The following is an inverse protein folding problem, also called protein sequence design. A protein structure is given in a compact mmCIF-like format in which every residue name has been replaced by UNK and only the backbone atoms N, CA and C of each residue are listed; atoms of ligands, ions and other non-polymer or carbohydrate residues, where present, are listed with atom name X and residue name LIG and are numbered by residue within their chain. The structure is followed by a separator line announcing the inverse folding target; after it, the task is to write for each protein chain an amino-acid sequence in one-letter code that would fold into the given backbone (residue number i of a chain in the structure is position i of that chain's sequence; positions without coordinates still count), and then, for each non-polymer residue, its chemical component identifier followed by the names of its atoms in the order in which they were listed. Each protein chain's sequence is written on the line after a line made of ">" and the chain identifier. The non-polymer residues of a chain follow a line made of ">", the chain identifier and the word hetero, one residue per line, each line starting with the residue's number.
data_IF_353977167948
#
_entry.id   IF_353977167948
#
_cell.length_a   1.000
_cell.length_b   1.000
_cell.length_c   1.000
_cell.angle_alpha   90.00
_cell.angle_beta   90.00
_cell.angle_gamma   90.00
#
_symmetry.space_group_name_H-M   'P 1'
#
loop_
_entity.id
_entity.type
_entity.pdbx_description
1 polymer ?
#
# COMPACT_ATOMS: atom_id res chain seq x y z
N UNK A 1 -17.92 -2.90 -24.95
CA UNK A 1 -18.24 -2.00 -23.59
C UNK A 1 -17.07 -2.01 -23.14
N UNK A 2 -16.23 -0.66 -22.87
CA UNK A 2 -15.00 -0.50 -22.64
C UNK A 2 -14.74 -0.78 -21.60
N UNK A 3 -13.31 -1.84 -21.31
CA UNK A 3 -12.82 -1.87 -19.89
C UNK A 3 -12.36 -0.91 -19.23
N UNK A 4 -13.30 -0.63 -17.86
CA UNK A 4 -13.16 0.05 -17.01
C UNK A 4 -11.97 0.44 -16.75
N UNK A 5 -11.29 1.65 -15.92
CA UNK A 5 -10.19 1.59 -15.88
C UNK A 5 -9.55 2.44 -14.09
N UNK A 6 -8.69 2.21 -13.75
CA UNK A 6 -8.50 2.40 -11.57
C UNK A 6 -7.09 2.79 -11.77
N UNK A 7 -6.83 3.82 -11.71
CA UNK A 7 -5.52 4.48 -11.33
C UNK A 7 -5.02 4.67 -9.70
N UNK A 8 -4.38 4.37 -9.30
CA UNK A 8 -4.14 4.40 -7.56
C UNK A 8 -2.81 5.47 -7.57
N UNK A 9 -2.56 5.98 -6.88
CA UNK A 9 -0.99 6.88 -6.63
C UNK A 9 -1.10 6.25 -4.67
N UNK A 10 0.13 5.92 -4.75
CA UNK A 10 -0.05 4.80 -2.98
C UNK A 10 1.15 5.60 -2.91
N UNK A 11 1.32 6.36 -1.44
CA UNK A 11 2.09 7.35 -1.19
C UNK A 11 2.62 6.83 0.14
N UNK A 12 2.13 5.97 0.92
CA UNK A 12 2.05 5.60 2.36
C UNK A 12 2.28 4.68 2.66
N UNK A 13 3.64 4.18 3.23
CA UNK A 13 4.41 2.74 3.19
C UNK A 13 4.10 2.56 5.01
N UNK A 14 2.91 2.44 5.83
CA UNK A 14 2.83 1.46 6.79
C UNK A 14 1.76 0.93 6.73
N UNK A 15 1.87 -0.23 7.63
CA UNK A 15 0.98 -1.39 7.58
C UNK A 15 -0.23 -1.07 7.57
N UNK A 16 -1.01 -0.33 8.12
CA UNK A 16 -2.42 0.47 7.60
C UNK A 16 -2.81 1.16 6.37
N UNK A 17 -1.80 1.71 6.25
CA UNK A 17 -2.23 2.53 4.67
C UNK A 17 -1.38 1.92 3.46
N UNK A 18 -1.26 0.56 3.48
CA UNK A 18 -0.84 -0.68 2.72
C UNK A 18 -2.13 -1.08 1.99
N UNK A 19 -3.17 -1.77 3.21
CA UNK A 19 -4.27 -2.21 2.96
C UNK A 19 -5.42 -1.42 1.41
N UNK A 20 -5.13 0.07 2.09
CA UNK A 20 -6.29 0.42 1.05
C UNK A 20 -6.20 0.56 -0.52
N UNK A 21 -4.58 0.79 -0.76
CA UNK A 21 -4.78 0.93 -2.30
C UNK A 21 -4.62 -0.65 -2.62
N UNK A 22 -4.38 -2.04 -2.10
CA UNK A 22 -4.54 -3.59 -2.53
C UNK A 22 -5.57 -3.51 -2.49
N UNK A 23 -6.73 -3.61 -1.57
CA UNK A 23 -8.05 -3.80 -1.21
C UNK A 23 -8.93 -3.28 -2.70
N UNK A 24 -8.62 -1.89 -3.21
CA UNK A 24 -9.72 -1.52 -3.71
C UNK A 24 -8.64 -2.07 -5.58
N UNK A 25 -7.72 -2.25 -5.48
CA UNK A 25 -7.07 -2.38 -6.68
C UNK A 25 -7.56 -4.07 -7.19
N UNK A 26 -7.34 -5.12 -6.07
CA UNK A 26 -7.43 -6.41 -6.13
C UNK A 26 -9.27 -6.54 -6.50
N UNK A 27 -9.85 -5.56 -5.74
CA UNK A 27 -11.50 -5.94 -6.08
C UNK A 27 -11.92 -5.89 -7.48
N UNK A 28 -11.13 -4.32 -7.71
CA UNK A 28 -11.21 -4.20 -9.03
C UNK A 28 -10.63 -4.58 -10.13
N UNK A 29 -9.49 -5.20 -10.10
CA UNK A 29 -8.99 -6.50 -11.23
C UNK A 29 -10.17 -7.10 -10.89
N UNK A 30 -10.46 -8.16 -10.19
CA UNK A 30 -11.60 -9.52 -9.83
C UNK A 30 -12.96 -8.31 -10.72
N UNK A 31 -13.37 -7.35 -10.61
CA UNK A 31 -14.65 -6.93 -11.17
C UNK A 31 -14.13 -6.98 -12.87
N UNK A 32 -13.05 -7.12 -13.44
CA UNK A 32 -12.70 -7.04 -14.52
C UNK A 32 -12.29 -5.65 -14.99
N UNK A 33 -11.35 -4.48 -14.40
CA UNK A 33 -10.99 -3.14 -13.99
C UNK A 33 -9.51 -3.58 -14.76
N UNK A 34 -9.14 -2.92 -15.63
CA UNK A 34 -7.55 -2.49 -16.09
C UNK A 34 -7.41 -1.21 -14.95
N UNK A 35 -6.14 -2.28 -14.06
CA UNK A 35 -6.38 -1.58 -13.02
C UNK A 35 -4.39 -0.89 -12.88
N UNK A 36 -4.05 0.16 -12.52
CA UNK A 36 -2.59 0.61 -12.26
C UNK A 36 -2.81 1.61 -10.75
N UNK A 37 -1.52 0.65 -10.14
CA UNK A 37 -1.02 1.81 -8.63
C UNK A 37 0.25 1.96 -9.21
N UNK A 38 0.66 3.35 -9.08
CA UNK A 38 2.04 4.11 -9.09
C UNK A 38 2.32 4.11 -7.70
N UNK A 39 3.33 3.89 -7.61
CA UNK A 39 4.00 3.54 -5.87
C UNK A 39 4.74 5.00 -5.86
N UNK A 40 4.79 5.78 -4.40
CA UNK A 40 5.81 6.79 -4.64
C UNK A 40 6.07 7.36 -3.21
N UNK A 41 7.35 7.54 -2.99
CA UNK A 41 7.82 8.40 -1.57
C UNK A 41 7.58 6.95 -0.83
N UNK A 42 7.42 6.63 0.61
CA UNK A 42 6.89 5.66 1.48
C UNK A 42 6.37 4.48 1.20
N UNK A 43 5.56 4.36 -0.15
CA UNK A 43 4.56 3.49 -0.75
C UNK A 43 5.35 2.72 -1.55
N UNK A 44 7.07 2.78 -1.63
CA UNK A 44 7.56 2.14 -2.76
C UNK A 44 7.70 0.64 -0.84
N UNK A 45 7.41 1.25 0.05
CA UNK A 45 8.01 0.12 1.14
C UNK A 45 6.70 -1.23 0.72
N UNK A 46 5.65 -1.01 0.05
CA UNK A 46 4.76 -1.84 -0.51
C UNK A 46 5.24 -2.70 -1.13
N UNK A 47 6.06 -2.67 -2.15
CA UNK A 47 7.10 -3.35 -3.08
C UNK A 47 7.94 -4.30 -2.65
N UNK A 48 8.21 -4.28 -1.50
CA UNK A 48 9.55 -4.53 -1.00
C UNK A 48 8.77 -6.64 -1.04
N UNK A 49 9.95 -7.44 -1.20
CA UNK A 49 9.86 -9.12 -1.17
C UNK A 49 9.15 -9.43 0.30
N UNK A 50 10.20 -8.78 1.42
CA UNK A 50 9.91 -8.56 2.66
C UNK A 50 8.60 -7.56 2.97
N UNK A 51 7.26 -7.69 4.13
CA UNK A 51 6.59 -6.80 4.44
C UNK A 51 6.80 -6.78 5.75
N UNK A 52 7.41 -7.51 6.24
CA UNK A 52 7.20 -8.30 7.79
C UNK A 52 7.57 -6.55 9.16
N UNK A 53 8.23 -5.83 8.09
CA UNK A 53 8.76 -4.72 8.74
C UNK A 53 7.63 -3.37 8.63
N UNK A 54 6.66 -3.63 7.99
CA UNK A 54 5.68 -2.46 7.96
C UNK A 54 4.81 -2.56 9.61
N UNK A 55 5.39 -1.10 10.14
CA UNK A 55 4.06 -1.16 11.50
C UNK A 55 3.37 -0.21 10.99
N UNK A 56 2.36 -0.11 12.06
CA UNK A 56 1.51 1.31 12.39
C UNK A 56 1.78 2.08 13.48
N UNK A 57 1.81 2.91 13.20
CA UNK A 57 2.67 4.52 14.53
C UNK A 57 0.68 5.23 15.07
N UNK A 58 0.61 4.62 16.43
CA UNK A 58 -0.39 4.84 17.00
C UNK A 58 -0.03 6.74 17.11
N UNK A 59 0.98 7.33 17.58
CA UNK A 59 1.77 8.57 17.40
C UNK A 59 1.17 9.02 15.73
N UNK A 60 1.99 8.92 14.99
CA UNK A 60 1.47 9.13 13.45
C UNK A 60 0.08 9.31 12.38
N UNK A 61 -0.52 8.25 13.29
CA UNK A 61 -2.42 8.34 13.05
C UNK A 61 -2.79 8.79 14.25
N UNK A 62 -3.50 9.69 14.65
CA UNK A 62 -4.15 9.80 15.67
C UNK A 62 -5.78 9.82 15.57
N UNK A 63 -6.20 9.01 14.33
CA UNK A 63 -7.65 8.38 13.97
C UNK A 63 -7.12 6.65 14.41
N UNK A 64 -6.30 6.58 14.78
CA UNK A 64 -6.05 4.85 15.15
C UNK A 64 -7.26 4.92 16.10
N UNK A 65 -8.50 4.02 16.05
CA UNK A 65 -9.28 3.38 17.01
C UNK A 65 -8.35 2.46 18.66
N UNK A 66 -7.96 3.51 19.42
CA UNK A 66 -7.54 2.80 20.46
C UNK A 66 -8.46 2.30 21.59
N UNK A 67 -8.46 1.02 22.10
CA UNK A 67 -9.14 0.25 22.95
C UNK A 67 -9.39 1.62 24.02
N UNK A 68 -8.12 1.98 24.36
CA UNK A 68 -8.45 3.35 25.52
C UNK A 68 -7.92 3.97 25.32
N UNK A 69 -8.26 5.56 25.49
CA UNK A 69 -7.34 7.18 25.32
C UNK A 69 -6.17 6.66 25.75
N UNK A 70 -5.36 6.61 25.55
CA UNK A 70 -4.57 6.76 25.77
C UNK A 70 -3.44 8.23 25.70
N UNK A 71 -2.66 8.81 26.44
CA UNK A 71 -2.50 10.08 26.46
C UNK A 71 -0.51 9.32 25.87
N UNK A 72 -0.94 10.76 24.69
CA UNK A 72 0.41 10.76 23.29
C UNK A 72 1.71 10.34 24.04
N UNK A 73 2.32 10.76 25.48
CA UNK A 73 2.90 10.55 25.91
C UNK A 73 4.06 9.34 26.07
N UNK A 74 2.57 7.89 26.60
CA UNK A 74 2.05 6.42 26.85
C UNK A 74 3.24 6.47 25.06
N UNK A 75 2.26 6.78 23.85
CA UNK A 75 2.83 6.65 22.50
C UNK A 75 4.41 6.32 22.27
N UNK A 76 4.80 7.24 22.65
CA UNK A 76 6.27 7.55 22.40
C UNK A 76 7.03 6.08 23.42
N UNK A 77 6.75 5.17 24.03
CA UNK A 77 7.17 4.07 24.46
C UNK A 77 7.83 3.24 23.92
N UNK A 78 9.04 2.66 23.23
CA UNK A 78 9.53 1.65 23.20
C UNK A 78 8.53 0.45 22.89
N UNK A 79 7.87 -0.08 21.94
CA UNK A 79 7.51 -1.05 21.73
C UNK A 79 6.07 -0.72 21.06
N UNK A 80 5.43 0.36 21.76
CA UNK A 80 4.38 0.71 21.25
C UNK A 80 3.52 0.12 19.81
N UNK A 81 4.19 0.34 19.06
CA UNK A 81 4.16 0.74 17.25
C UNK A 81 4.18 -1.19 17.28
N UNK A 82 4.87 -2.06 18.02
CA UNK A 82 5.04 -3.36 17.51
C UNK A 82 3.58 -4.22 18.26
N UNK A 83 3.27 -3.41 19.79
CA UNK A 83 1.94 -3.78 20.17
C UNK A 83 0.99 -3.31 19.24
N UNK A 84 0.75 -2.31 18.88
CA UNK A 84 -0.09 -1.75 18.00
C UNK A 84 -0.37 -2.60 16.74
N UNK A 85 1.15 -2.94 16.04
CA UNK A 85 0.30 -3.80 14.77
C UNK A 85 0.24 -5.06 14.84
N UNK A 86 0.79 -5.62 16.50
CA UNK A 86 0.45 -7.01 16.72
C UNK A 86 -0.99 -7.02 16.79
N UNK A 87 -1.66 -6.14 17.53
CA UNK A 87 -3.18 -5.79 17.84
C UNK A 87 -3.84 -5.56 16.25
N UNK A 88 -3.91 -4.69 15.88
CA UNK A 88 -4.25 -4.44 14.29
C UNK A 88 -3.86 -6.28 13.29
N UNK A 89 -3.23 -7.00 13.58
CA UNK A 89 -2.70 -8.07 12.42
C UNK A 89 -3.74 -9.14 13.03
N UNK A 90 -3.97 -9.38 14.20
CA UNK A 90 -4.81 -9.83 15.27
C UNK A 90 -6.63 -10.08 15.04
N UNK A 91 -6.68 -8.53 14.94
CA UNK A 91 -8.33 -7.86 15.01
C UNK A 91 -8.26 -8.25 13.32
N UNK A 92 -7.99 -7.93 12.45
CA UNK A 92 -7.88 -8.23 10.89
C UNK A 92 -8.07 -10.09 10.51
N UNK A 93 -6.91 -10.88 11.32
CA UNK A 93 -7.53 -12.17 11.06
C UNK A 93 -8.61 -12.53 11.78
N UNK A 94 -8.98 -12.07 13.24
CA UNK A 94 -9.90 -12.31 13.50
C UNK A 94 -11.58 -12.29 12.61
N UNK A 95 -11.40 -11.18 11.97
CA UNK A 95 -12.26 -10.92 10.83
C UNK A 95 -12.58 -11.19 9.91
N UNK A 96 -11.93 -12.44 9.49
CA UNK A 96 -11.29 -12.87 8.11
C UNK A 96 -10.59 -11.52 7.01
N UNK A 97 -9.91 -10.94 7.46
CA UNK A 97 -9.32 -9.94 6.18
C UNK A 97 -8.22 -10.48 6.03
N UNK A 98 -8.37 -10.37 5.16
CA UNK A 98 -6.78 -11.11 4.53
C UNK A 98 -5.45 -10.27 4.43
N UNK A 99 -4.79 -10.80 5.02
CA UNK A 99 -3.20 -9.78 4.71
C UNK A 99 -2.69 -9.13 3.78
N UNK A 100 -2.07 -8.25 4.22
CA UNK A 100 -1.28 -7.04 3.13
C UNK A 100 -0.56 -7.84 2.19
N UNK A 101 -0.03 -8.74 2.09
CA UNK A 101 0.69 -10.18 1.53
C UNK A 101 0.03 -10.49 0.56
N UNK A 102 -1.33 -11.35 1.50
CA UNK A 102 -2.19 -12.02 0.54
C UNK A 102 -3.39 -11.13 -0.70
N UNK A 103 -3.39 -9.68 -0.09
CA UNK A 103 -3.89 -8.43 -1.28
C UNK A 103 -2.76 -8.55 -1.74
N UNK A 104 -1.57 -8.24 -2.05
CA UNK A 104 -0.80 -7.70 -3.07
C UNK A 104 -0.67 -9.68 -3.68
N UNK A 105 -0.60 -10.38 -3.40
CA UNK A 105 -0.41 -11.54 -4.14
C UNK A 105 -1.73 -11.52 -5.32
N UNK A 106 -3.08 -11.50 -4.91
CA UNK A 106 -4.38 -11.06 -5.27
C UNK A 106 -4.09 -10.06 -6.59
N UNK A 107 -3.56 -9.07 -6.39
CA UNK A 107 -3.18 -8.09 -7.37
C UNK A 107 -1.57 -8.17 -8.30
N UNK A 108 -1.15 -9.39 -8.08
CA UNK A 108 0.42 -9.55 -8.97
C UNK A 108 -0.89 -10.86 -9.93
N UNK A 109 -1.59 -11.56 -9.63
CA UNK A 109 -1.80 -13.06 -9.84
C UNK A 109 -3.27 -12.50 -11.20
N UNK A 110 -3.55 -11.18 -10.13
CA UNK A 110 -4.94 -10.45 -11.64
C UNK A 110 -3.91 -8.94 -12.70
N UNK A 111 -2.39 -9.03 -12.67
CA UNK A 111 -1.94 -8.61 -13.86
C UNK A 111 -2.14 -7.20 -13.45
N UNK A 112 -2.74 -6.57 -12.26
CA UNK A 112 -2.52 -5.64 -11.49
C UNK A 112 -0.98 -5.08 -11.78
N UNK A 113 -1.20 -3.82 -12.73
CA UNK A 113 0.51 -2.94 -13.14
C UNK A 113 0.82 -2.30 -12.12
N UNK A 114 1.99 -2.57 -11.84
CA UNK A 114 2.35 -1.60 -10.60
C UNK A 114 3.82 -1.01 -10.91
N UNK A 115 4.00 0.67 -10.78
CA UNK A 115 4.85 1.31 -10.71
C UNK A 115 5.71 1.95 -9.52
N UNK A 116 6.96 1.10 -9.75
CA UNK A 116 7.92 2.06 -8.77
C UNK A 116 8.29 3.55 -9.18
N UNK A 117 8.13 4.84 -8.88
CA UNK A 117 8.11 5.83 -8.71
C UNK A 117 9.72 6.12 -8.63
N UNK A 118 10.93 6.12 -10.29
CA UNK A 118 11.92 6.06 -10.62
C UNK A 118 13.10 7.25 -9.77
N UNK A 119 12.17 8.07 -9.40
CA UNK A 119 12.81 9.90 -8.72
C UNK A 119 12.97 9.42 -7.00
N UNK A 120 11.61 8.50 -6.69
CA UNK A 120 11.78 8.27 -5.25
C UNK A 120 12.75 6.89 -5.03
N UNK A 121 12.70 5.87 -6.04
CA UNK A 121 13.81 5.01 -5.62
C UNK A 121 15.24 5.71 -5.53
N UNK A 122 15.92 6.78 -6.33
CA UNK A 122 16.90 7.33 -6.65
C UNK A 122 16.78 8.38 -5.23
N UNK A 123 16.00 8.80 -4.71
CA UNK A 123 16.03 9.86 -3.68
C UNK A 123 16.74 9.20 -2.31
N UNK A 124 15.86 8.14 -2.30
CA UNK A 124 15.85 7.47 -0.87
C UNK A 124 16.98 6.04 -0.75
N UNK A 125 17.98 5.86 -2.10
CA UNK A 125 18.59 5.29 -2.60
C UNK A 125 17.81 3.44 -2.48
N UNK A 126 16.68 3.14 -2.54
CA UNK A 126 15.95 1.90 -2.96
C UNK A 126 16.80 0.94 -3.43
N UNK A 127 17.07 -0.20 -3.07
CA UNK A 127 17.33 -1.54 -3.89
C UNK A 127 16.27 -1.88 -4.48
N UNK A 128 16.43 -2.06 -6.09
CA UNK A 128 15.12 -2.52 -6.50
C UNK A 128 15.21 -3.75 -6.76
N UNK A 129 16.09 -4.79 -6.46
CA UNK A 129 16.50 -6.17 -6.41
C UNK A 129 15.60 -6.44 -4.78
N UNK A 130 15.62 -5.61 -3.79
CA UNK A 130 14.64 -6.28 -2.60
C UNK A 130 13.31 -5.97 -3.03
N UNK A 131 12.38 -5.32 -4.52
CA UNK A 131 11.02 -5.40 -4.71
C UNK A 131 10.41 -6.46 -5.51
N UNK A 132 9.61 -6.76 -5.23
CA UNK A 132 8.64 -8.18 -5.73
C UNK A 132 9.22 -7.87 -7.81
N UNK A 133 8.74 -9.14 -8.00
CA UNK A 133 9.29 -9.33 -9.43
C UNK A 133 8.48 -8.88 -10.25
N UNK A 134 8.26 -8.48 -11.72
CA UNK A 134 7.18 -7.58 -12.63
C UNK A 134 6.59 -6.25 -12.16
N UNK A 135 7.77 -5.12 -11.33
CA UNK A 135 7.31 -3.81 -11.28
C UNK A 135 8.23 -3.03 -12.41
N UNK A 136 7.36 -2.08 -13.04
CA UNK A 136 7.84 -1.39 -13.73
C UNK A 136 8.17 -0.23 -13.29
N UNK A 137 9.61 0.53 -13.66
CA UNK A 137 9.95 1.39 -13.02
C UNK A 137 9.83 2.72 -13.89
N UNK A 138 9.27 3.18 -13.28
CA UNK A 138 8.86 4.86 -14.22
C UNK A 138 8.32 5.82 -13.52
N UNK A 139 8.30 7.07 -14.11
CA UNK A 139 8.01 8.52 -13.73
C UNK A 139 6.55 8.89 -13.49
N UNK A 140 6.25 10.06 -13.32
CA UNK A 140 5.44 10.78 -13.45
C UNK A 140 4.21 10.75 -14.58
N UNK A 141 4.68 11.13 -15.97
CA UNK A 141 5.03 10.54 -17.13
C UNK A 141 4.12 9.39 -17.43
N UNK A 142 4.70 8.33 -17.18
CA UNK A 142 4.00 6.92 -17.28
C UNK A 142 2.99 6.86 -16.34
N UNK A 143 2.49 7.36 -15.24
CA UNK A 143 1.32 7.66 -14.24
C UNK A 143 0.27 8.58 -15.22
N UNK A 144 0.52 9.58 -15.55
CA UNK A 144 -0.28 10.18 -16.29
C UNK A 144 -1.32 9.68 -17.84
N UNK A 145 -0.33 8.80 -18.24
CA UNK A 145 -0.46 8.17 -19.94
C UNK A 145 -1.57 7.21 -19.24
N UNK A 146 -1.72 6.44 -18.48
CA UNK A 146 -2.81 5.48 -18.12
C UNK A 146 -3.84 6.35 -16.90
N UNK A 147 -3.59 7.18 -16.18
CA UNK A 147 -4.80 7.62 -15.76
C UNK A 147 -5.34 8.84 -16.25
N UNK A 148 -4.79 9.36 -17.82
CA UNK A 148 -5.26 10.36 -18.27
C UNK A 148 -7.03 9.65 -19.46
N UNK A 149 -6.40 8.39 -19.08
CA UNK A 149 -8.03 7.63 -19.62
C UNK A 149 -8.49 6.82 -18.52
N UNK A 150 -8.01 6.99 -17.51
CA UNK A 150 -8.90 6.29 -16.47
C UNK A 150 -10.24 6.84 -15.88
N UNK A 151 -11.52 6.01 -15.76
CA UNK A 151 -12.47 6.43 -15.25
C UNK A 151 -12.20 6.71 -13.57
N UNK A 152 -11.86 6.30 -12.52
CA UNK A 152 -11.19 6.34 -11.64
C UNK A 152 -9.98 6.78 -11.07
N UNK A 153 -9.49 8.19 -10.30
CA UNK A 153 -8.11 8.29 -10.11
C UNK A 153 -8.24 8.27 -8.48
N UNK A 154 -7.43 7.66 -7.63
CA UNK A 154 -7.05 7.71 -6.54
C UNK A 154 -6.17 7.92 -6.06
N UNK A 155 -5.60 9.33 -4.68
CA UNK A 155 -4.65 9.38 -4.39
C UNK A 155 -4.64 8.88 -2.70
N UNK A 156 -3.72 8.43 -2.06
CA UNK A 156 -3.49 7.47 -0.75
C UNK A 156 -2.67 7.63 -0.20
#
# INVERSE_FOLDING_TARGET
>A
MDEKKLAIIATKGTLDWGYPPFILASTAAALGYGVEIFFTFYGLQLLKKDLSHLRVSPLGNPAMPMPIPMPTLMMVLPGMEGMATSMMKSKMKAKGVASLEELRELCVEAEVRMIACQMTVDLFDFDTADFIDGIELGGAASFFEFAGESDITLFM
#
